data_IF_180900676030
#
_entry.id   IF_180900676030
#
_cell.length_a   1.000
_cell.length_b   1.000
_cell.length_c   1.000
_cell.angle_alpha   90.00
_cell.angle_beta   90.00
_cell.angle_gamma   90.00
#
_symmetry.space_group_name_H-M   'P 1'
#
loop_
_entity.id
_entity.type
_entity.pdbx_description
1 polymer ?
#
# COMPACT_ATOMS: atom_id res chain seq x y z
N UNK A 1 -1.43 -19.97 21.65
CA UNK A 1 -2.06 -20.04 20.47
C UNK A 1 -1.64 -19.88 19.31
N UNK A 2 -1.43 -21.27 18.31
CA UNK A 2 -0.86 -20.92 17.06
C UNK A 2 -1.82 -20.11 16.03
N UNK A 3 -1.55 -18.88 15.87
CA UNK A 3 -2.76 -18.63 14.96
C UNK A 3 -1.81 -19.10 13.41
N UNK A 4 -2.69 -20.18 12.80
CA UNK A 4 -2.35 -20.64 12.14
C UNK A 4 -3.41 -19.63 10.61
N UNK A 5 -2.56 -18.56 10.54
CA UNK A 5 -3.12 -17.44 9.28
C UNK A 5 -3.35 -18.22 7.66
N UNK A 6 -4.50 -19.28 7.67
CA UNK A 6 -4.67 -19.44 6.33
C UNK A 6 -4.49 -18.05 5.72
N UNK A 7 -3.48 -18.02 5.18
CA UNK A 7 -3.17 -17.08 4.05
C UNK A 7 -3.52 -18.17 2.81
N UNK A 8 -4.83 -18.19 2.81
CA UNK A 8 -5.57 -19.12 1.55
C UNK A 8 -5.26 -18.18 0.18
N UNK A 9 -4.46 -18.92 -0.62
CA UNK A 9 -4.64 -19.48 -1.66
C UNK A 9 -5.00 -18.59 -2.57
N UNK A 10 -5.10 -17.22 -2.92
CA UNK A 10 -5.27 -16.41 -3.71
C UNK A 10 -4.66 -15.79 -4.59
N UNK A 11 -3.48 -16.67 -4.70
CA UNK A 11 -2.47 -16.97 -6.12
C UNK A 11 -3.28 -17.57 -7.04
N UNK A 12 -4.84 -16.95 -7.67
CA UNK A 12 -5.15 -17.87 -9.07
C UNK A 12 -3.54 -17.34 -10.29
N UNK A 13 -2.71 -18.27 -9.91
CA UNK A 13 -1.68 -18.85 -11.25
C UNK A 13 -2.85 -18.72 -12.22
N UNK A 14 -2.87 -17.95 -13.06
CA UNK A 14 -3.04 -18.38 -14.06
C UNK A 14 -2.19 -18.65 -14.97
N UNK A 15 -2.03 -19.75 -14.74
CA UNK A 15 -1.85 -21.11 -15.70
C UNK A 15 -2.51 -20.78 -16.87
N UNK A 16 -1.97 -20.07 -17.58
CA UNK A 16 -2.22 -19.53 -19.43
C UNK A 16 -1.69 -21.70 -19.48
N UNK A 17 -2.21 -22.38 -19.48
CA UNK A 17 -1.86 -23.60 -20.16
C UNK A 17 -2.17 -23.82 -21.72
N UNK A 18 -0.88 -23.23 -22.01
CA UNK A 18 -0.37 -23.77 -23.69
C UNK A 18 -0.61 -25.15 -23.49
N UNK A 19 -1.76 -25.92 -23.97
CA UNK A 19 -1.88 -27.00 -23.99
C UNK A 19 -1.41 -26.78 -25.73
N UNK A 20 -0.79 -27.58 -26.42
CA UNK A 20 0.12 -28.25 -27.57
C UNK A 20 -1.86 -28.76 -28.55
N UNK A 21 -1.95 -28.29 -28.84
CA UNK A 21 -2.77 -28.86 -29.79
C UNK A 21 -2.66 -30.15 -30.54
N UNK A 22 -2.51 -31.29 -30.06
CA UNK A 22 -2.24 -33.02 -29.83
C UNK A 22 -3.29 -32.68 -30.97
N UNK A 23 -3.08 -32.87 -32.11
CA UNK A 23 -4.00 -33.32 -33.30
C UNK A 23 -4.49 -34.63 -33.12
N UNK A 24 -5.33 -34.95 -32.18
CA UNK A 24 -5.96 -36.04 -32.05
C UNK A 24 -6.29 -36.59 -33.04
N UNK A 25 -5.89 -37.56 -33.40
CA UNK A 25 -5.86 -38.61 -34.44
C UNK A 25 -7.44 -39.10 -34.40
N UNK A 26 -8.09 -39.38 -35.07
CA UNK A 26 -9.58 -40.07 -35.00
C UNK A 26 -9.12 -41.33 -35.48
N UNK A 27 -9.05 -42.39 -34.17
CA UNK A 27 -9.32 -43.66 -35.11
C UNK A 27 -10.01 -43.93 -35.81
N UNK A 28 -10.09 -44.26 -36.82
CA UNK A 28 -10.95 -44.87 -38.36
C UNK A 28 -11.36 -44.11 -39.40
N UNK A 29 -10.56 -43.16 -39.72
CA UNK A 29 -10.33 -41.98 -40.70
C UNK A 29 -10.16 -42.74 -41.50
N UNK A 30 -10.91 -42.98 -42.96
CA UNK A 30 -9.85 -43.79 -44.30
C UNK A 30 -9.00 -42.50 -44.43
N UNK A 31 -7.53 -43.29 -45.23
CA UNK A 31 -6.50 -42.16 -45.51
C UNK A 31 -7.60 -40.86 -46.50
N UNK A 32 -7.08 -39.89 -46.56
CA UNK A 32 -7.35 -38.86 -47.73
C UNK A 32 -7.17 -39.56 -49.10
N UNK A 33 -7.76 -39.35 -50.16
CA UNK A 33 -7.03 -39.75 -51.20
C UNK A 33 -5.75 -38.94 -51.68
N UNK A 34 -5.08 -39.63 -52.19
CA UNK A 34 -3.67 -38.99 -52.76
C UNK A 34 -3.96 -37.37 -53.39
N UNK A 35 -3.45 -36.39 -52.92
CA UNK A 35 -3.74 -35.27 -54.00
C UNK A 35 -3.27 -35.68 -55.51
N UNK A 36 -3.84 -34.48 -56.30
CA UNK A 36 -3.76 -34.82 -57.48
C UNK A 36 -2.55 -34.01 -57.78
N UNK A 37 -1.88 -34.80 -58.83
CA UNK A 37 -0.35 -34.25 -59.30
C UNK A 37 -0.77 -32.53 -59.41
N UNK A 38 0.40 -32.01 -58.71
CA UNK A 38 0.78 -30.75 -58.52
C UNK A 38 0.61 -30.02 -59.79
N UNK A 39 -0.21 -28.83 -60.08
CA UNK A 39 -0.25 -28.38 -60.89
C UNK A 39 0.88 -27.07 -60.98
N UNK A 40 1.69 -27.44 -61.92
CA UNK A 40 2.77 -26.82 -62.25
C UNK A 40 2.80 -25.41 -62.46
N UNK A 41 3.59 -24.63 -61.02
CA UNK A 41 3.83 -23.56 -60.55
C UNK A 41 3.91 -22.32 -62.03
N UNK A 42 2.83 -21.75 -62.14
CA UNK A 42 3.76 -20.59 -63.39
C UNK A 42 4.89 -20.26 -63.13
N UNK A 43 5.30 -19.68 -63.82
CA UNK A 43 6.95 -19.24 -64.16
C UNK A 43 6.99 -18.17 -63.05
N UNK A 44 7.62 -17.72 -62.23
CA UNK A 44 7.90 -16.16 -61.62
C UNK A 44 7.88 -15.03 -62.52
N UNK A 45 7.24 -14.26 -62.44
CA UNK A 45 7.47 -12.82 -63.15
C UNK A 45 8.56 -12.18 -63.52
N UNK A 46 9.05 -11.67 -64.65
CA UNK A 46 10.65 -11.02 -64.43
C UNK A 46 10.76 -10.25 -63.56
N UNK A 47 11.93 -9.69 -63.15
CA UNK A 47 12.20 -8.62 -61.61
C UNK A 47 11.94 -7.58 -62.76
N UNK A 48 11.45 -6.62 -61.90
CA UNK A 48 10.76 -5.42 -62.25
C UNK A 48 11.95 -4.38 -62.46
N UNK A 49 12.07 -3.52 -63.12
CA UNK A 49 13.13 -2.59 -63.64
C UNK A 49 13.55 -1.44 -62.77
N UNK A 50 14.79 -1.12 -62.15
CA UNK A 50 15.29 -0.18 -60.96
C UNK A 50 14.56 0.90 -61.47
N UNK A 51 13.49 1.37 -60.99
CA UNK A 51 13.15 2.66 -61.01
C UNK A 51 14.05 3.84 -60.07
N UNK A 52 14.56 4.76 -61.18
CA UNK A 52 15.39 5.98 -60.76
C UNK A 52 15.04 6.91 -59.45
N UNK A 53 15.67 7.09 -58.95
CA UNK A 53 15.03 7.62 -57.55
C UNK A 53 15.06 9.76 -58.16
N UNK A 54 13.69 10.27 -58.06
CA UNK A 54 13.69 11.37 -58.17
C UNK A 54 14.21 12.28 -57.00
N UNK A 55 15.10 13.65 -58.28
CA UNK A 55 15.81 14.30 -57.18
C UNK A 55 14.57 15.17 -56.04
N UNK A 56 15.27 15.42 -54.84
CA UNK A 56 14.08 15.80 -53.97
C UNK A 56 14.11 17.72 -54.37
N UNK A 57 12.70 17.79 -53.80
CA UNK A 57 12.18 19.24 -54.85
C UNK A 57 12.93 20.27 -53.60
N UNK A 58 13.86 21.81 -54.78
CA UNK A 58 14.18 22.69 -53.93
C UNK A 58 13.46 23.45 -52.40
N UNK A 59 13.68 23.77 -51.46
CA UNK A 59 13.22 24.07 -50.43
C UNK A 59 12.90 25.61 -50.87
N UNK A 60 12.00 26.07 -50.71
CA UNK A 60 11.98 27.41 -50.84
C UNK A 60 12.20 28.35 -49.77
N UNK A 61 12.40 29.63 -48.90
CA UNK A 61 12.82 30.26 -47.80
C UNK A 61 11.63 30.58 -47.45
N UNK A 62 11.34 30.22 -46.11
CA UNK A 62 9.75 30.63 -44.93
C UNK A 62 10.76 31.79 -44.52
N UNK A 63 9.68 33.19 -44.71
CA UNK A 63 10.12 34.21 -44.52
C UNK A 63 9.74 33.75 -42.69
N UNK A 64 10.54 34.50 -41.44
CA UNK A 64 10.45 34.29 -40.37
C UNK A 64 9.49 36.16 -39.75
N UNK A 65 8.64 35.93 -39.61
CA UNK A 65 7.60 36.88 -38.57
C UNK A 65 7.35 36.83 -37.79
N UNK A 66 8.62 38.04 -37.33
CA UNK A 66 9.25 38.08 -36.04
C UNK A 66 7.89 38.97 -35.06
N UNK A 67 7.11 38.01 -34.46
CA UNK A 67 6.42 38.68 -33.66
C UNK A 67 6.78 38.98 -32.16
N UNK A 68 6.62 40.65 -32.41
CA UNK A 68 6.61 41.01 -31.19
C UNK A 68 6.61 40.75 -29.75
N UNK A 69 7.04 40.22 -28.70
CA UNK A 69 6.24 39.87 -27.28
C UNK A 69 5.92 40.55 -26.76
N UNK A 70 4.49 40.63 -26.74
CA UNK A 70 3.35 41.04 -25.34
C UNK A 70 3.90 40.99 -24.60
N UNK A 71 4.25 41.86 -23.26
CA UNK A 71 4.70 42.17 -21.88
C UNK A 71 3.36 41.58 -21.25
N UNK A 72 4.07 40.44 -20.32
CA UNK A 72 2.88 39.91 -19.49
C UNK A 72 2.16 40.47 -18.55
N UNK A 73 0.76 40.78 -18.43
CA UNK A 73 0.34 41.70 -17.38
C UNK A 73 0.61 41.73 -16.11
N UNK A 74 0.94 42.95 -14.82
CA UNK A 74 1.30 42.88 -13.62
C UNK A 74 0.62 41.69 -12.85
N UNK A 75 1.73 41.41 -12.54
CA UNK A 75 1.23 40.47 -11.10
C UNK A 75 0.57 40.70 -10.20
N UNK A 76 -1.26 40.07 -10.44
CA UNK A 76 -2.13 40.70 -9.03
C UNK A 76 -1.17 39.77 -7.89
N UNK A 77 -1.33 41.01 -6.56
CA UNK A 77 -0.46 40.13 -5.63
C UNK A 77 -1.57 39.11 -5.17
N UNK A 78 -1.21 37.66 -5.15
CA UNK A 78 -2.12 36.64 -4.79
C UNK A 78 -1.44 36.90 -2.75
N UNK A 79 -2.42 37.52 -2.31
CA UNK A 79 -2.40 37.41 -0.99
C UNK A 79 -3.73 35.67 -0.85
N UNK A 80 -2.84 35.07 -0.53
CA UNK A 80 -3.41 34.09 0.03
C UNK A 80 -3.08 32.43 0.08
N UNK A 81 -2.05 32.45 -0.81
CA UNK A 81 -1.36 31.41 -0.74
C UNK A 81 -0.45 30.86 0.05
N UNK A 82 -1.08 30.20 1.31
CA UNK A 82 0.32 29.47 2.39
C UNK A 82 0.93 28.89 1.67
N UNK A 83 2.03 28.97 1.53
CA UNK A 83 3.02 27.85 1.07
C UNK A 83 3.19 26.89 2.09
N UNK A 84 2.94 25.83 1.16
CA UNK A 84 2.73 24.23 1.90
C UNK A 84 4.25 24.17 2.63
N UNK A 85 4.15 23.85 3.99
CA UNK A 85 5.31 23.50 4.95
C UNK A 85 6.33 23.00 4.29
N UNK A 86 7.27 22.95 4.27
CA UNK A 86 9.15 22.63 3.39
C UNK A 86 8.39 21.20 4.00
N UNK A 87 8.67 20.18 2.97
CA UNK A 87 8.58 18.90 3.04
C UNK A 87 10.26 18.16 3.97
N UNK A 88 10.02 17.66 4.92
CA UNK A 88 11.24 17.35 5.59
C UNK A 88 12.74 18.36 5.99
N UNK A 89 11.94 18.89 7.44
CA UNK A 89 12.89 18.97 8.26
C UNK A 89 12.38 17.87 9.59
N UNK A 90 12.62 17.34 9.95
CA UNK A 90 12.67 16.20 11.31
C UNK A 90 13.95 16.61 11.60
N UNK A 91 14.56 18.01 11.78
CA UNK A 91 14.73 18.48 13.02
C UNK A 91 13.84 19.54 14.41
N UNK A 92 14.45 18.87 15.47
CA UNK A 92 13.97 18.96 17.00
C UNK A 92 13.21 17.85 17.52
N UNK A 93 13.83 17.36 18.55
CA UNK A 93 14.89 17.75 19.37
C UNK A 93 14.36 19.03 20.28
N UNK A 94 12.99 19.44 20.47
CA UNK A 94 12.36 20.01 21.12
C UNK A 94 12.51 19.49 22.66
N UNK A 95 13.98 19.72 23.27
CA UNK A 95 13.44 19.17 24.92
C UNK A 95 11.98 19.77 25.33
N UNK A 96 11.01 19.22 26.13
CA UNK A 96 10.24 19.50 26.95
C UNK A 96 10.36 20.27 27.50
N UNK A 97 9.87 21.91 27.98
CA UNK A 97 10.26 22.73 28.87
C UNK A 97 10.32 21.85 30.08
N UNK A 98 11.54 22.22 31.02
CA UNK A 98 11.02 21.66 32.68
C UNK A 98 10.04 21.85 33.40
N UNK A 99 9.23 20.88 34.07
CA UNK A 99 8.57 20.97 34.55
C UNK A 99 8.02 21.93 35.83
N UNK A 100 6.99 23.14 35.84
CA UNK A 100 7.05 24.09 37.25
C UNK A 100 7.41 23.31 38.55
N UNK A 101 8.67 24.41 39.16
CA UNK A 101 8.66 24.37 40.36
C UNK A 101 7.40 24.15 41.61
N UNK A 102 7.75 23.15 42.00
CA UNK A 102 6.26 22.80 43.07
C UNK A 102 6.39 24.48 43.95
N UNK A 103 4.90 24.79 44.31
CA UNK A 103 5.01 25.91 44.83
C UNK A 103 5.71 25.84 46.65
N UNK A 104 6.17 27.13 46.66
CA UNK A 104 6.64 27.14 48.60
C UNK A 104 6.07 27.04 49.12
N UNK A 105 5.78 25.71 50.07
CA UNK A 105 4.53 25.46 51.23
C UNK A 105 3.78 24.76 51.24
N UNK A 106 3.77 23.89 50.74
CA UNK A 106 3.17 22.20 50.81
C UNK A 106 3.91 21.31 52.06
N UNK A 107 3.56 21.77 53.38
CA UNK A 107 4.02 21.50 54.11
C UNK A 107 3.21 20.03 54.46
N UNK A 108 3.82 18.63 55.42
CA UNK A 108 3.46 17.83 55.67
C UNK A 108 1.98 17.40 56.09
N UNK A 109 0.97 17.22 55.41
CA UNK A 109 -0.36 17.05 55.46
C UNK A 109 -0.07 16.63 57.44
N UNK A 110 -0.69 17.14 58.26
CA UNK A 110 -1.07 17.02 59.66
C UNK A 110 -2.30 15.71 59.97
N UNK A 111 -1.69 14.45 60.15
CA UNK A 111 -2.75 13.14 60.66
C UNK A 111 -4.41 14.05 61.84
N UNK A 112 -5.23 13.42 61.12
CA UNK A 112 -6.74 14.34 61.36
C UNK A 112 -6.81 13.09 62.76
N UNK A 113 -7.03 13.61 63.82
CA UNK A 113 -7.29 12.72 65.03
C UNK A 113 -8.99 12.13 64.48
N UNK A 114 -8.45 11.00 65.43
CA UNK A 114 -9.64 9.93 65.17
C UNK A 114 -11.01 10.47 66.47
N UNK A 115 -11.72 10.91 65.54
CA UNK A 115 -13.61 11.11 66.08
C UNK A 115 -14.18 9.93 66.28
N UNK A 116 -14.71 9.78 67.76
CA UNK A 116 -15.54 8.81 68.06
C UNK A 116 -16.85 8.51 67.10
N UNK A 117 -16.82 7.35 66.64
CA UNK A 117 -17.54 7.19 65.50
C UNK A 117 -18.92 6.84 66.44
N UNK A 118 -20.17 7.86 66.29
CA UNK A 118 -21.74 6.96 66.70
C UNK A 118 -21.97 5.87 65.64
N UNK A 119 -22.76 5.48 66.67
CA UNK A 119 -23.61 4.28 65.97
C UNK A 119 -24.49 4.73 65.00
N UNK A 120 -24.44 4.38 63.50
CA UNK A 120 -25.50 4.80 62.88
C UNK A 120 -27.10 4.30 62.94
N UNK A 121 -28.21 4.78 63.26
CA UNK A 121 -29.18 4.03 63.34
C UNK A 121 -29.70 3.35 61.82
N UNK A 122 -30.06 2.02 61.70
CA UNK A 122 -31.11 1.30 60.54
C UNK A 122 -31.95 1.93 59.84
N UNK A 123 -32.00 2.96 59.14
CA UNK A 123 -33.13 3.74 58.83
C UNK A 123 -32.81 2.73 57.19
N UNK A 124 -34.26 2.55 57.02
CA UNK A 124 -34.58 2.44 55.65
C UNK A 124 -33.91 3.12 54.28
N UNK A 125 -33.00 2.48 53.56
CA UNK A 125 -32.12 2.73 52.78
C UNK A 125 -33.79 3.35 51.56
N UNK A 126 -33.44 4.73 51.43
CA UNK A 126 -34.03 5.38 50.33
C UNK A 126 -33.52 5.46 49.12
N UNK A 127 -33.03 4.76 47.83
CA UNK A 127 -31.78 5.28 46.90
C UNK A 127 -32.30 6.50 47.00
N UNK A 128 -30.40 7.06 47.05
CA UNK A 128 -30.24 8.54 46.88
C UNK A 128 -31.16 8.74 45.46
N UNK A 129 -32.11 10.39 45.45
CA UNK A 129 -32.79 10.63 44.06
C UNK A 129 -31.29 10.83 42.96
N UNK A 130 -32.37 10.27 41.89
CA UNK A 130 -31.30 9.99 40.67
C UNK A 130 -30.23 11.96 40.64
N UNK A 131 -29.52 12.02 40.38
CA UNK A 131 -28.64 13.19 40.55
C UNK A 131 -27.66 13.58 41.91
N UNK A 132 -27.98 12.66 43.11
CA UNK A 132 -26.59 12.92 43.99
C UNK A 132 -24.97 12.71 43.70
N UNK A 133 -24.92 11.75 42.60
CA UNK A 133 -23.42 11.73 42.44
C UNK A 133 -23.39 13.15 41.64
N UNK A 134 -22.19 13.75 42.67
CA UNK A 134 -21.65 14.98 42.57
C UNK A 134 -21.03 14.84 41.18
N UNK A 135 -20.17 16.15 40.14
CA UNK A 135 -19.94 15.83 39.22
C UNK A 135 -18.76 14.95 39.04
N UNK A 136 -18.55 14.00 38.02
CA UNK A 136 -18.12 12.52 38.12
C UNK A 136 -16.22 13.02 38.58
N UNK A 137 -15.60 12.70 39.33
CA UNK A 137 -14.41 13.39 40.20
C UNK A 137 -14.04 13.82 39.30
N UNK A 138 -13.00 14.98 39.23
CA UNK A 138 -12.40 15.63 38.69
C UNK A 138 -11.48 15.06 37.48
N UNK A 139 -11.41 14.68 36.42
CA UNK A 139 -10.70 14.30 35.90
C UNK A 139 -9.30 13.45 35.66
N UNK A 140 -8.45 12.45 35.56
CA UNK A 140 -7.69 11.98 36.34
C UNK A 140 -6.30 13.05 36.50
N UNK A 141 -5.62 13.27 37.67
CA UNK A 141 -5.09 14.17 37.87
C UNK A 141 -3.57 14.39 36.72
N UNK A 142 -3.47 15.91 36.35
CA UNK A 142 -2.58 15.87 35.56
C UNK A 142 -1.27 15.52 35.64
N UNK A 143 -0.90 14.86 34.81
CA UNK A 143 0.26 13.61 35.05
C UNK A 143 0.20 12.08 34.88
N UNK A 144 -1.58 11.56 35.40
CA UNK A 144 -1.71 10.79 35.62
C UNK A 144 -2.38 9.98 34.27
N UNK A 145 -2.47 10.47 33.35
CA UNK A 145 -3.21 9.33 31.84
C UNK A 145 -1.94 9.00 31.59
N UNK A 146 -2.30 7.58 32.28
CA UNK A 146 -1.27 6.34 31.66
C UNK A 146 -2.27 6.65 30.21
N UNK A 147 -0.70 6.82 29.30
CA UNK A 147 -0.87 6.69 27.58
C UNK A 147 -1.72 5.21 27.59
N UNK A 148 -2.90 4.94 27.11
CA UNK A 148 -2.84 3.69 26.64
C UNK A 148 -1.72 2.72 26.00
N UNK A 149 -1.56 1.73 26.91
CA UNK A 149 -0.78 0.78 26.34
C UNK A 149 -1.05 0.61 24.88
N UNK A 150 0.03 0.91 23.83
CA UNK A 150 -0.26 0.82 22.58
C UNK A 150 0.72 -0.20 21.91
N UNK A 151 0.20 -1.27 21.00
CA UNK A 151 1.14 -2.23 19.86
C UNK A 151 1.41 -1.99 19.11
N UNK A 152 2.86 -2.74 18.57
CA UNK A 152 3.21 -2.41 16.89
C UNK A 152 3.05 -3.38 16.41
N UNK A 153 1.37 -3.27 15.55
CA UNK A 153 0.73 -4.11 14.88
C UNK A 153 1.38 -3.91 12.97
N UNK A 154 1.84 -5.18 12.39
CA UNK A 154 1.87 -4.87 10.77
C UNK A 154 0.83 -4.77 10.16
N UNK A 155 0.15 -3.89 9.56
CA UNK A 155 -1.07 -3.55 8.22
C UNK A 155 -0.19 -3.73 7.10
N UNK A 156 -0.77 -4.72 6.36
CA UNK A 156 -0.74 -4.45 4.73
C UNK A 156 -1.38 -3.83 4.06
N UNK A 157 -1.11 -3.07 3.02
CA UNK A 157 -1.80 -2.20 2.66
C UNK A 157 -1.57 -2.35 1.00
N UNK A 158 -0.81 -3.54 0.25
CA UNK A 158 -0.57 -3.75 -0.64
C UNK A 158 -1.93 -4.13 -1.61
N UNK A 159 -3.16 -4.05 -1.01
CA UNK A 159 -4.10 -4.36 -2.13
C UNK A 159 -5.05 -2.74 -2.40
N UNK A 160 -4.34 -1.78 -2.38
CA UNK A 160 -4.04 -0.17 -2.51
C UNK A 160 -3.52 -0.41 -3.99
N UNK A 161 -2.25 -0.72 -3.65
CA UNK A 161 -1.47 -0.98 -5.74
C UNK A 161 -2.19 -2.04 -6.05
N UNK A 162 -3.08 -3.26 -5.53
CA UNK A 162 -3.41 -4.20 -6.62
C UNK A 162 -4.56 -3.03 -7.15
N UNK A 163 -5.00 -2.23 -6.71
CA UNK A 163 -6.63 -1.65 -7.44
C UNK A 163 -5.79 -0.67 -8.29
N UNK A 164 -5.04 -0.18 -8.33
CA UNK A 164 -4.25 0.90 -8.98
C UNK A 164 -3.94 0.32 -10.06
N UNK A 165 -3.15 -0.99 -9.81
CA UNK A 165 -2.48 -1.62 -10.89
C UNK A 165 -3.78 -2.33 -11.76
N UNK A 166 -4.52 -2.64 -11.39
CA UNK A 166 -5.80 -3.54 -12.22
C UNK A 166 -6.53 -2.76 -12.71
N UNK A 167 -6.68 -1.24 -12.22
CA UNK A 167 -7.28 -0.09 -13.28
C UNK A 167 -6.67 0.59 -14.92
N UNK A 168 -5.15 0.15 -14.08
CA UNK A 168 -4.10 0.85 -15.26
C UNK A 168 -3.61 -0.27 -16.28
N UNK A 169 -3.88 -1.69 -15.79
CA UNK A 169 -4.47 -2.28 -16.68
C UNK A 169 -5.61 -2.35 -17.86
N UNK A 170 -6.96 -2.30 -17.13
CA UNK A 170 -7.90 -2.11 -17.97
C UNK A 170 -7.51 -1.00 -19.11
N UNK A 171 -6.97 0.34 -18.17
CA UNK A 171 -7.00 1.51 -19.48
C UNK A 171 -5.71 1.23 -20.34
N UNK A 172 -4.61 0.47 -20.05
CA UNK A 172 -3.93 0.29 -20.86
C UNK A 172 -4.75 -1.22 -21.77
N UNK A 173 -5.33 -1.93 -21.59
CA UNK A 173 -5.90 -3.00 -22.70
C UNK A 173 -7.23 -1.73 -24.08
N UNK A 174 -7.80 -1.14 -23.16
CA UNK A 174 -8.74 -0.67 -23.68
C UNK A 174 -8.35 0.70 -24.27
N UNK A 175 -7.48 1.11 -24.49
CA UNK A 175 -6.43 2.14 -25.08
C UNK A 175 -5.90 1.36 -26.00
N UNK A 176 -5.62 0.27 -26.68
CA UNK A 176 -4.42 -0.31 -27.30
C UNK A 176 -4.39 0.41 -28.72
N UNK A 177 -3.51 1.14 -29.38
CA UNK A 177 -2.92 1.51 -30.47
C UNK A 177 -3.77 2.99 -30.43
N UNK A 178 -3.65 3.46 -29.02
CA UNK A 178 -3.93 5.18 -29.12
C UNK A 178 -2.54 5.26 -27.92
N UNK A 179 -3.08 7.21 -27.79
CA UNK A 179 -2.20 7.99 -26.62
C UNK A 179 -2.72 7.20 -25.76
N UNK A 180 -4.48 6.81 -25.03
CA UNK A 180 -4.07 6.10 -23.82
C UNK A 180 -3.66 4.97 -23.49
N UNK A 181 -2.93 4.47 -24.58
CA UNK A 181 -1.86 3.27 -24.04
C UNK A 181 -1.30 3.74 -22.92
N UNK A 182 -0.20 4.58 -23.37
CA UNK A 182 0.85 5.04 -22.81
C UNK A 182 0.15 5.51 -20.90
N UNK A 183 -1.11 6.18 -21.00
CA UNK A 183 -1.45 6.30 -19.72
C UNK A 183 -1.49 5.27 -18.58
N UNK A 184 -2.04 4.25 -19.47
CA UNK A 184 -2.34 2.17 -18.91
C UNK A 184 -1.20 2.34 -18.17
N UNK A 185 -0.16 2.43 -19.28
CA UNK A 185 1.28 2.03 -18.79
C UNK A 185 2.01 3.12 -17.64
N UNK A 186 1.59 3.95 -17.89
CA UNK A 186 2.63 5.23 -17.13
C UNK A 186 1.82 4.89 -15.20
N UNK A 187 0.27 4.66 -15.64
CA UNK A 187 -0.65 4.24 -14.16
C UNK A 187 -0.09 2.94 -13.63
N UNK A 188 0.34 1.94 -14.58
CA UNK A 188 0.85 0.47 -14.03
C UNK A 188 1.87 0.80 -13.00
N UNK A 189 3.39 1.24 -14.06
CA UNK A 189 4.83 1.73 -13.60
C UNK A 189 4.27 2.30 -12.48
N UNK A 190 4.04 3.50 -12.19
CA UNK A 190 3.59 4.69 -11.11
C UNK A 190 2.74 4.27 -9.71
N UNK A 191 1.91 3.11 -10.13
CA UNK A 191 0.77 3.02 -8.86
C UNK A 191 1.63 2.81 -7.43
N UNK A 192 2.32 1.81 -7.93
CA UNK A 192 3.22 1.12 -6.44
C UNK A 192 3.91 2.59 -5.95
N UNK A 193 4.94 3.21 -6.57
CA UNK A 193 5.63 4.29 -5.95
C UNK A 193 4.99 5.60 -5.38
N UNK A 194 3.99 5.56 -6.11
CA UNK A 194 2.73 6.59 -5.15
C UNK A 194 2.00 6.21 -3.84
N UNK A 195 1.66 4.86 -4.23
CA UNK A 195 1.42 4.03 -2.82
C UNK A 195 2.39 4.07 -1.88
N UNK A 196 2.94 3.67 -1.89
CA UNK A 196 4.77 3.61 -1.17
C UNK A 196 5.33 5.22 -0.67
N UNK A 197 4.66 6.07 -1.50
CA UNK A 197 4.79 7.92 -1.40
C UNK A 197 4.27 8.24 -0.10
N UNK A 198 2.84 8.13 -0.34
CA UNK A 198 1.86 8.27 0.53
C UNK A 198 1.68 7.66 1.63
N UNK A 199 2.80 6.37 1.87
CA UNK A 199 2.48 5.91 3.24
C UNK A 199 3.86 6.45 4.25
N UNK A 200 4.86 7.35 3.37
CA UNK A 200 5.71 8.17 3.90
C UNK A 200 7.43 7.05 3.22
N UNK A 201 6.72 6.17 2.51
CA UNK A 201 8.54 5.39 2.54
C UNK A 201 8.94 5.26 1.00
N UNK A 202 9.47 6.92 1.17
CA UNK A 202 10.12 7.23 -0.41
C UNK A 202 11.16 6.53 -0.98
N UNK A 203 11.91 5.46 0.27
CA UNK A 203 13.16 4.63 -0.37
C UNK A 203 12.27 3.23 -0.72
N UNK A 204 11.18 2.78 -0.28
CA UNK A 204 10.52 1.66 -1.03
C UNK A 204 9.43 1.97 -2.15
N UNK A 205 9.30 3.51 -2.43
CA UNK A 205 8.72 3.78 -3.85
C UNK A 205 9.57 3.72 -4.99
N UNK A 206 11.03 4.20 -4.56
CA UNK A 206 12.24 4.18 -5.63
C UNK A 206 12.30 2.65 -6.03
N UNK A 207 12.15 1.80 -5.20
CA UNK A 207 12.42 0.18 -5.26
C UNK A 207 11.36 -0.54 -5.94
N UNK A 208 10.30 0.02 -5.77
CA UNK A 208 8.87 -0.34 -6.51
C UNK A 208 8.92 -0.19 -8.33
N UNK A 209 9.56 1.28 -7.93
CA UNK A 209 10.02 1.73 -9.48
C UNK A 209 10.80 0.99 -10.21
N UNK A 210 12.07 0.91 -9.73
CA UNK A 210 13.12 0.27 -10.30
C UNK A 210 12.91 -1.51 -10.84
N UNK A 211 11.51 -2.14 -10.11
CA UNK A 211 11.10 -3.00 -10.01
C UNK A 211 10.26 -3.36 -10.76
N UNK A 212 9.26 -2.75 -11.37
CA UNK A 212 8.53 -2.23 -12.42
C UNK A 212 8.92 -1.58 -13.79
N UNK A 213 10.10 -1.12 -13.73
CA UNK A 213 10.88 -1.05 -14.95
C UNK A 213 11.45 -2.05 -15.66
N UNK A 214 12.54 -2.60 -14.24
CA UNK A 214 13.52 -3.18 -14.31
C UNK A 214 13.01 -5.09 -14.61
N UNK A 215 12.35 -4.97 -14.00
CA UNK A 215 11.82 -6.80 -14.22
C UNK A 215 11.03 -7.51 -15.44
N UNK A 216 10.23 -6.24 -16.18
CA UNK A 216 9.85 -6.21 -17.56
C UNK A 216 11.09 -6.19 -18.57
N UNK A 217 12.03 -5.22 -18.30
CA UNK A 217 13.25 -5.57 -19.10
C UNK A 217 14.25 -6.38 -19.40
N UNK A 218 14.55 -6.94 -17.83
CA UNK A 218 15.12 -7.80 -17.84
C UNK A 218 15.20 -9.42 -18.09
N UNK A 219 13.28 -9.32 -17.69
CA UNK A 219 12.66 -11.04 -18.27
C UNK A 219 12.54 -10.70 -19.76
N UNK A 220 12.30 -9.51 -20.31
CA UNK A 220 12.63 -9.45 -22.19
C UNK A 220 13.96 -10.13 -22.49
N UNK A 221 15.07 -9.84 -21.65
CA UNK A 221 16.50 -9.87 -22.26
C UNK A 221 16.31 -11.51 -21.72
N UNK A 222 16.10 -11.66 -20.48
CA UNK A 222 16.18 -13.49 -20.28
C UNK A 222 15.43 -14.16 -21.77
N UNK A 223 14.83 -13.35 -21.94
CA UNK A 223 13.41 -14.38 -23.50
C UNK A 223 13.91 -13.76 -24.25
N UNK A 224 14.93 -12.49 -25.07
CA UNK A 224 15.62 -12.83 -26.10
C UNK A 224 17.01 -13.63 -25.96
N UNK A 225 17.50 -13.82 -24.92
CA UNK A 225 18.65 -14.89 -24.92
C UNK A 225 18.19 -15.81 -25.06
N UNK A 226 16.76 -16.43 -24.86
CA UNK A 226 16.23 -18.06 -24.75
C UNK A 226 15.62 -18.27 -25.99
N UNK A 227 15.51 -17.28 -26.99
CA UNK A 227 15.25 -16.93 -28.13
C UNK A 227 16.04 -16.88 -29.57
N UNK A 228 17.58 -16.61 -28.85
CA UNK A 228 18.27 -16.11 -29.73
C UNK A 228 19.14 -17.72 -31.06
N UNK A 229 18.78 -18.79 -30.58
CA UNK A 229 18.71 -20.06 -31.48
C UNK A 229 17.88 -20.28 -32.30
N UNK A 230 16.75 -19.68 -32.55
CA UNK A 230 15.74 -19.68 -33.72
C UNK A 230 16.05 -18.79 -35.14
N UNK A 231 15.88 -20.08 -35.65
CA UNK A 231 16.33 -19.42 -37.48
C UNK A 231 15.20 -18.30 -38.13
N UNK A 232 14.19 -18.31 -37.05
CA UNK A 232 13.28 -17.71 -37.08
C UNK A 232 12.95 -16.44 -36.55
N UNK A 233 12.87 -14.70 -37.02
CA UNK A 233 12.57 -13.58 -35.93
C UNK A 233 11.73 -13.67 -35.07
N UNK A 234 10.42 -14.32 -35.78
CA UNK A 234 9.22 -14.23 -34.84
C UNK A 234 9.44 -14.83 -33.73
N UNK A 235 10.27 -16.33 -33.43
CA UNK A 235 10.27 -16.91 -32.11
C UNK A 235 11.11 -15.90 -31.24
N UNK A 236 12.19 -15.58 -31.40
CA UNK A 236 13.11 -14.47 -30.50
C UNK A 236 12.24 -13.33 -30.23
N UNK A 237 10.85 -13.22 -31.37
CA UNK A 237 10.42 -11.73 -30.64
C UNK A 237 9.43 -12.13 -29.56
N UNK A 238 8.66 -13.12 -29.86
CA UNK A 238 7.47 -14.13 -29.47
C UNK A 238 8.35 -14.56 -27.58
N UNK A 239 9.85 -15.40 -27.80
CA UNK A 239 10.75 -15.39 -26.45
C UNK A 239 10.61 -13.71 -25.54
N UNK A 240 11.13 -12.90 -26.43
CA UNK A 240 10.99 -11.74 -25.82
C UNK A 240 10.17 -11.25 -24.94
N UNK A 241 8.86 -11.27 -25.51
CA UNK A 241 7.50 -10.82 -25.16
C UNK A 241 7.05 -11.54 -23.93
N UNK A 242 7.25 -12.92 -24.40
CA UNK A 242 7.00 -14.04 -23.07
C UNK A 242 7.72 -13.30 -21.85
N UNK A 243 8.78 -13.55 -22.03
CA UNK A 243 9.79 -13.08 -21.10
C UNK A 243 9.42 -11.42 -20.45
N UNK A 244 8.95 -10.45 -20.82
CA UNK A 244 8.85 -8.88 -20.33
C UNK A 244 7.16 -9.14 -20.09
N UNK A 245 6.43 -10.10 -20.42
CA UNK A 245 4.71 -10.10 -20.01
C UNK A 245 5.56 -10.69 -18.63
N UNK A 246 6.18 -12.47 -18.18
CA UNK A 246 6.64 -12.37 -17.10
C UNK A 246 6.76 -11.53 -16.54
N UNK A 247 7.99 -10.39 -16.72
CA UNK A 247 8.38 -9.58 -15.57
C UNK A 247 7.53 -8.62 -15.41
N UNK A 248 6.46 -8.08 -16.41
CA UNK A 248 5.41 -7.12 -15.82
C UNK A 248 4.50 -7.48 -14.60
N UNK A 249 3.84 -8.62 -14.91
CA UNK A 249 3.17 -9.33 -13.79
C UNK A 249 3.75 -9.52 -12.33
N UNK A 250 5.38 -9.99 -12.33
CA UNK A 250 6.06 -10.45 -11.44
C UNK A 250 6.32 -9.38 -10.35
N UNK A 251 6.43 -8.50 -11.55
CA UNK A 251 6.97 -6.61 -10.71
C UNK A 251 5.84 -6.23 -9.53
N UNK A 252 4.48 -6.02 -10.02
CA UNK A 252 3.73 -5.45 -8.48
C UNK A 252 3.37 -6.63 -7.77
N UNK A 253 3.41 -7.93 -7.97
CA UNK A 253 3.85 -9.14 -7.40
C UNK A 253 4.60 -8.74 -5.90
N UNK A 254 5.66 -8.69 -6.23
CA UNK A 254 6.65 -8.90 -5.76
C UNK A 254 6.74 -7.61 -5.09
N UNK A 255 6.72 -6.18 -5.50
CA UNK A 255 6.18 -5.05 -4.82
C UNK A 255 5.45 -5.00 -3.65
N UNK A 256 3.95 -5.77 -3.59
CA UNK A 256 2.66 -6.13 -2.96
C UNK A 256 3.51 -6.69 -1.84
N UNK A 257 4.40 -7.76 -2.39
CA UNK A 257 4.64 -9.20 -1.49
C UNK A 257 5.94 -8.53 -0.06
N UNK A 258 6.81 -7.98 -0.95
CA UNK A 258 7.68 -7.08 0.21
C UNK A 258 7.87 -5.90 0.84
N UNK A 259 7.50 -5.10 0.14
CA UNK A 259 7.31 -3.63 0.37
C UNK A 259 5.76 -2.89 1.06
N UNK A 260 5.04 -3.87 0.81
CA UNK A 260 3.38 -3.00 1.23
C UNK A 260 2.99 -3.45 3.05
N UNK A 261 3.78 -2.88 3.11
CA UNK A 261 3.60 -3.56 4.97
C UNK A 261 4.22 -2.39 5.66
N UNK A 262 3.44 -1.79 6.56
CA UNK A 262 3.48 -0.83 7.71
C UNK A 262 3.59 -1.62 9.16
N UNK A 263 3.82 -0.67 10.25
CA UNK A 263 3.87 -0.77 11.30
C UNK A 263 3.54 0.75 11.74
N UNK A 264 2.29 -0.19 12.48
CA UNK A 264 1.41 1.06 12.80
C UNK A 264 1.00 0.71 14.63
N UNK A 265 1.01 2.06 15.27
CA UNK A 265 1.56 1.88 16.94
C UNK A 265 -0.43 1.35 16.71
N UNK A 266 -0.67 0.62 17.24
CA UNK A 266 -2.23 0.42 17.67
C UNK A 266 -3.07 0.45 19.11
N UNK A 267 -3.78 1.30 19.81
CA UNK A 267 -4.03 0.97 21.00
C UNK A 267 -4.73 -0.45 21.43
N UNK A 268 -4.04 -1.62 22.30
CA UNK A 268 -4.07 -2.57 23.27
C UNK A 268 -5.26 -2.51 23.62
N UNK A 269 -6.42 -2.77 21.93
CA UNK A 269 -7.76 -3.59 22.53
C UNK A 269 -7.93 -4.49 24.01
N UNK A 270 -8.24 -4.58 24.67
CA UNK A 270 -8.66 -5.20 25.67
C UNK A 270 -9.33 -7.15 25.18
N UNK A 271 -8.62 -8.00 24.77
CA UNK A 271 -9.14 -8.65 23.99
C UNK A 271 -10.39 -9.12 24.24
N UNK A 272 -11.38 -8.83 23.82
CA UNK A 272 -13.18 -9.52 24.72
C UNK A 272 -13.02 -10.79 24.70
N UNK A 273 -12.39 -11.60 24.87
CA UNK A 273 -11.92 -12.80 25.08
C UNK A 273 -10.98 -13.65 26.13
N UNK A 274 -10.04 -12.89 26.51
CA UNK A 274 -9.16 -12.99 27.41
C UNK A 274 -9.28 -12.80 29.34
N UNK A 275 -10.68 -12.42 29.07
CA UNK A 275 -11.60 -12.03 30.43
C UNK A 275 -12.72 -12.95 30.70
N UNK A 276 -12.23 -14.22 30.27
CA UNK A 276 -13.69 -15.47 30.51
C UNK A 276 -13.18 -16.18 31.20
N UNK A 277 -12.04 -15.81 31.99
CA UNK A 277 -11.80 -17.11 33.08
C UNK A 277 -11.26 -17.10 34.39
N UNK A 278 -11.07 -15.88 34.67
CA UNK A 278 -11.20 -14.59 35.73
C UNK A 278 -12.54 -14.36 36.00
N UNK A 279 -13.35 -14.94 36.79
CA UNK A 279 -14.60 -14.03 37.14
C UNK A 279 -14.64 -12.54 37.04
N UNK A 280 -15.44 -11.89 36.34
CA UNK A 280 -15.61 -10.49 36.14
C UNK A 280 -15.64 -9.69 37.53
N UNK A 281 -15.61 -10.45 38.75
CA UNK A 281 -15.54 -10.09 40.39
C UNK A 281 -14.75 -10.18 40.72
N UNK A 282 -13.52 -10.01 40.65
CA UNK A 282 -12.04 -10.14 41.48
C UNK A 282 -11.14 -8.99 41.09
N UNK A 283 -10.89 -7.96 41.69
CA UNK A 283 -10.20 -7.01 41.32
C UNK A 283 -9.03 -7.41 42.61
N UNK A 284 -7.83 -7.44 42.02
CA UNK A 284 -6.69 -7.08 43.16
C UNK A 284 -6.18 -5.54 42.81
N UNK A 285 -6.21 -4.59 44.45
CA UNK A 285 -5.87 -3.67 44.44
C UNK A 285 -4.88 -3.45 45.55
N UNK A 286 -3.69 -3.37 45.01
CA UNK A 286 -2.63 -2.77 45.80
C UNK A 286 -2.89 -1.49 47.22
N UNK A 287 -3.28 -1.84 48.15
CA UNK A 287 -3.96 -0.88 49.55
C UNK A 287 -2.26 -0.73 50.04
N UNK A 288 -2.02 0.80 49.53
CA UNK A 288 -0.52 1.38 49.91
C UNK A 288 -1.49 2.07 51.19
N UNK A 289 -1.58 2.32 52.80
CA UNK A 289 -1.52 3.09 53.50
C UNK A 289 -0.14 3.85 53.97
N UNK A 290 -0.10 4.63 54.40
CA UNK A 290 0.64 5.68 55.19
C UNK A 290 1.91 4.08 56.32
N UNK A 291 1.03 3.27 57.16
CA UNK A 291 1.48 2.59 57.85
C UNK A 291 1.87 0.98 57.25
N UNK A 292 1.12 0.56 55.79
CA UNK A 292 1.00 -0.84 55.44
C UNK A 292 0.23 -1.04 53.95
N UNK A 293 1.48 -1.79 53.52
CA UNK A 293 1.71 -2.37 52.36
C UNK A 293 0.82 -3.42 52.64
N UNK A 294 -0.47 -3.77 51.27
CA UNK A 294 -0.96 -5.09 51.79
C UNK A 294 -2.00 -5.59 50.12
N UNK A 295 -2.01 -6.17 49.74
CA UNK A 295 -2.70 -6.76 48.75
C UNK A 295 -4.31 -6.76 49.06
N UNK A 296 -5.14 -6.42 48.76
CA UNK A 296 -6.59 -6.50 49.10
C UNK A 296 -7.35 -6.81 47.60
N UNK A 297 -7.98 -8.20 47.26
CA UNK A 297 -9.01 -8.65 46.89
C UNK A 297 -10.50 -8.27 46.73
N UNK A 298 -10.85 -7.69 46.17
CA UNK A 298 -12.10 -7.05 46.20
C UNK A 298 -12.91 -7.88 45.16
N UNK A 299 -13.97 -8.49 45.71
CA UNK A 299 -14.95 -8.91 44.88
C UNK A 299 -16.45 -8.47 45.21
N UNK A 300 -17.39 -8.90 44.18
CA UNK A 300 -18.57 -9.09 43.72
C UNK A 300 -19.13 -10.96 44.18
N UNK A 301 -19.44 -11.06 45.29
CA UNK A 301 -20.09 -12.39 45.37
C UNK A 301 -21.45 -12.73 44.90
#
# INVERSE_FOLDING_TARGET
>A
MRSRLLLGSALALATLSLAPRTNAQVPGAAPPPSPPPAATNPAPPPPASPTTPASPPSAAPTTSSQANPVPPPPATPLSGMQTPPPAGSAANGASLPPPPTAPPGAGPYAPYPPGPYAPYPPGPYAPPPNGAWGPPPAGPLPGWGAEPPTQKVKRWYGWQTLIGVLVSDVVLIAGQGSAVTYVGLAGHVLTGPIVHWAHGHVGNGFASLGLNVGLPIGGGLIGLMAGAGSYDGWDTLAYTAIGAAVGYFAAPALDMAIFSTETVDEPVEPRKGARALLPSSVAVMPMVGQDRMGLSVVGLF
#
